data_IF_750568593713
#
_entry.id   IF_750568593713
#
_cell.length_a   1.000
_cell.length_b   1.000
_cell.length_c   1.000
_cell.angle_alpha   90.00
_cell.angle_beta   90.00
_cell.angle_gamma   90.00
#
_symmetry.space_group_name_H-M   'P 1'
#
loop_
_entity.id
_entity.type
_entity.pdbx_description
1 polymer ?
#
# COMPACT_ATOMS: atom_id res chain seq x y z
N UNK A 1 -34.74 68.01 -24.59
CA UNK A 1 -34.84 66.42 -24.87
C UNK A 1 -33.56 65.53 -24.73
N UNK A 2 -33.28 65.15 -23.84
CA UNK A 2 -32.07 64.10 -23.66
C UNK A 2 -32.33 62.99 -22.81
N UNK A 3 -32.29 62.05 -23.46
CA UNK A 3 -32.43 60.41 -22.29
C UNK A 3 -31.41 60.26 -22.01
N UNK A 4 -31.01 60.12 -20.78
CA UNK A 4 -30.30 59.61 -20.32
C UNK A 4 -30.47 57.88 -20.10
N UNK A 5 -29.75 57.38 -20.60
CA UNK A 5 -29.26 55.82 -20.63
C UNK A 5 -28.58 55.09 -19.49
N UNK A 6 -29.52 54.67 -18.38
CA UNK A 6 -29.11 54.03 -17.19
C UNK A 6 -28.82 52.47 -17.89
N UNK A 7 -27.33 52.38 -18.05
CA UNK A 7 -27.17 51.05 -17.88
C UNK A 7 -27.08 50.19 -16.88
N UNK A 8 -27.65 49.07 -16.72
CA UNK A 8 -27.38 48.45 -15.21
C UNK A 8 -26.55 47.65 -15.27
N UNK A 9 -25.42 48.01 -14.68
CA UNK A 9 -24.17 47.32 -14.30
C UNK A 9 -24.61 45.48 -13.72
N UNK A 10 -24.15 44.72 -14.49
CA UNK A 10 -24.24 42.98 -14.33
C UNK A 10 -24.14 43.02 -12.91
N UNK A 11 -25.27 41.91 -12.01
CA UNK A 11 -24.58 41.69 -10.92
C UNK A 11 -23.46 40.86 -11.04
N UNK A 12 -22.34 41.36 -9.97
CA UNK A 12 -21.28 40.46 -9.83
C UNK A 12 -21.54 38.89 -9.97
N UNK A 13 -21.70 38.21 -10.64
CA UNK A 13 -21.74 36.67 -10.90
C UNK A 13 -21.04 36.22 -9.58
N UNK A 14 -20.96 35.50 -8.73
CA UNK A 14 -20.37 34.77 -7.92
C UNK A 14 -19.54 33.83 -8.63
N UNK A 15 -18.23 33.69 -8.19
CA UNK A 15 -17.29 33.10 -9.40
C UNK A 15 -17.97 31.55 -8.47
N UNK A 16 -17.99 30.34 -9.57
CA UNK A 16 -18.00 29.00 -8.55
C UNK A 16 -17.11 28.45 -7.98
N UNK A 17 -17.48 28.03 -6.68
CA UNK A 17 -16.76 27.77 -5.82
C UNK A 17 -15.55 27.01 -6.42
N UNK A 18 -14.26 27.27 -6.04
CA UNK A 18 -13.33 26.02 -6.67
C UNK A 18 -13.52 25.03 -6.44
N UNK A 19 -13.58 24.35 -7.41
CA UNK A 19 -14.03 22.94 -7.29
C UNK A 19 -12.44 22.29 -6.81
N UNK A 20 -12.70 21.09 -5.83
CA UNK A 20 -11.37 20.88 -4.63
C UNK A 20 -10.92 20.12 -5.20
N UNK A 21 -9.01 20.86 -5.46
CA UNK A 21 -8.47 20.07 -6.09
C UNK A 21 -8.53 18.73 -5.47
N UNK A 22 -7.96 17.55 -6.63
CA UNK A 22 -8.07 16.30 -6.43
C UNK A 22 -6.92 15.69 -5.52
N UNK A 23 -7.44 14.82 -4.58
CA UNK A 23 -6.44 14.70 -3.48
C UNK A 23 -5.55 13.74 -4.11
N UNK A 24 -3.99 14.21 -3.92
CA UNK A 24 -3.17 13.70 -4.88
C UNK A 24 -2.13 12.53 -3.68
N UNK A 25 -2.79 12.58 -2.88
CA UNK A 25 -2.04 12.04 -1.36
C UNK A 25 -1.29 12.61 -0.38
N UNK A 26 -1.54 13.82 -0.20
CA UNK A 26 -1.31 14.81 0.89
C UNK A 26 -1.69 14.26 1.99
N UNK A 27 -3.21 14.01 2.18
CA UNK A 27 -3.90 13.71 3.46
C UNK A 27 -4.26 12.26 3.29
N UNK A 28 -3.76 11.54 2.46
CA UNK A 28 -4.82 10.23 2.12
C UNK A 28 -3.97 8.99 3.08
N UNK A 29 -4.59 7.99 3.90
CA UNK A 29 -4.56 7.67 5.02
C UNK A 29 -5.03 6.28 4.94
N UNK A 30 -4.29 5.56 3.72
CA UNK A 30 -5.03 4.18 3.62
C UNK A 30 -5.38 3.25 4.52
N UNK A 31 -6.20 2.09 4.81
CA UNK A 31 -6.36 1.46 5.89
C UNK A 31 -4.89 0.23 5.69
N UNK A 32 -5.08 -0.36 7.07
CA UNK A 32 -3.63 -0.96 7.52
C UNK A 32 -2.38 -0.63 7.01
N UNK A 33 -1.95 0.74 6.67
CA UNK A 33 -0.84 1.32 6.92
C UNK A 33 -1.06 2.22 7.57
N UNK A 34 0.15 2.93 8.09
CA UNK A 34 0.71 4.46 8.70
C UNK A 34 1.70 4.66 8.15
N UNK A 35 1.33 6.01 7.18
CA UNK A 35 1.92 6.87 6.53
C UNK A 35 2.78 7.92 7.84
N UNK A 36 4.22 7.48 7.53
CA UNK A 36 5.36 7.89 8.73
C UNK A 36 5.55 9.11 8.17
N UNK A 37 6.00 9.91 6.52
CA UNK A 37 6.50 10.51 6.07
C UNK A 37 6.16 10.93 4.62
N UNK A 38 5.91 11.73 3.99
CA UNK A 38 6.06 12.16 2.54
C UNK A 38 7.05 13.17 2.23
N UNK A 39 7.26 12.68 1.20
CA UNK A 39 7.89 13.95 -0.33
C UNK A 39 7.58 14.07 -0.84
N UNK A 40 8.09 14.95 -2.18
CA UNK A 40 7.42 15.51 -3.30
C UNK A 40 8.78 15.88 -4.24
N UNK A 41 8.13 15.35 -5.44
CA UNK A 41 8.89 15.34 -6.70
C UNK A 41 8.76 16.92 -7.48
N UNK A 42 9.25 17.63 -8.26
CA UNK A 42 9.00 18.43 -8.88
C UNK A 42 7.95 18.73 -9.39
N UNK A 43 7.09 17.77 -9.81
CA UNK A 43 5.55 17.73 -10.33
C UNK A 43 5.10 17.36 -8.72
N UNK A 44 5.03 17.70 -7.95
CA UNK A 44 4.17 17.59 -6.75
C UNK A 44 3.33 16.08 -6.68
N UNK A 45 4.35 15.32 -7.40
CA UNK A 45 3.83 13.45 -7.16
C UNK A 45 4.30 13.30 -5.74
N UNK A 46 3.90 12.74 -4.87
CA UNK A 46 4.10 12.25 -3.20
C UNK A 46 4.54 10.80 -4.30
N UNK A 47 6.24 10.55 -2.81
CA UNK A 47 6.49 9.20 -2.25
C UNK A 47 6.28 9.25 -0.57
N UNK A 48 5.48 8.25 -0.56
CA UNK A 48 5.39 8.10 0.93
C UNK A 48 6.67 7.04 1.40
N UNK A 49 6.83 7.72 2.56
CA UNK A 49 7.19 6.39 3.61
C UNK A 49 6.15 5.77 4.89
N UNK A 50 5.94 4.63 4.56
CA UNK A 50 4.74 3.65 5.22
C UNK A 50 5.13 2.73 6.00
N UNK A 51 4.66 2.33 7.08
CA UNK A 51 4.73 1.29 7.52
C UNK A 51 3.29 0.42 7.96
N UNK A 52 3.67 -0.89 7.89
CA UNK A 52 2.54 -2.57 7.62
C UNK A 52 2.73 -2.71 9.58
N UNK A 53 3.46 -2.23 10.13
CA UNK A 53 3.80 -3.26 11.37
C UNK A 53 3.59 -2.12 12.54
N UNK A 54 2.75 -2.82 13.36
CA UNK A 54 2.51 -2.32 14.60
C UNK A 54 2.97 -3.08 15.83
N UNK A 55 3.98 -4.47 15.59
CA UNK A 55 4.20 -5.31 16.01
C UNK A 55 5.56 -5.05 17.06
N UNK A 56 5.98 -6.25 18.27
CA UNK A 56 7.25 -6.20 18.85
C UNK A 56 8.34 -6.56 18.15
N UNK A 57 8.28 -6.87 17.11
CA UNK A 57 9.69 -7.20 16.54
C UNK A 57 10.60 -5.93 15.92
N UNK A 58 9.70 -4.54 15.99
CA UNK A 58 10.86 -3.45 15.24
C UNK A 58 10.06 -2.55 14.25
N UNK A 59 9.68 -1.49 14.03
CA UNK A 59 9.38 -0.78 12.94
C UNK A 59 9.75 -1.36 11.72
N UNK A 60 9.61 -1.54 10.76
CA UNK A 60 10.06 -1.28 9.79
C UNK A 60 9.46 -0.18 8.32
N UNK A 61 10.10 0.40 7.17
CA UNK A 61 9.53 1.09 6.64
C UNK A 61 9.60 0.67 4.81
N UNK A 62 8.70 0.67 4.21
CA UNK A 62 8.21 0.71 2.73
C UNK A 62 8.27 2.32 2.22
N UNK A 63 8.56 2.40 0.83
CA UNK A 63 8.76 3.34 0.40
C UNK A 63 7.50 3.51 -1.00
N UNK A 64 6.90 3.72 -1.21
CA UNK A 64 5.98 4.00 -2.42
C UNK A 64 6.03 5.42 -3.10
N UNK A 65 5.93 5.71 -4.37
CA UNK A 65 6.00 6.56 -5.09
C UNK A 65 4.29 6.46 -5.59
N UNK A 66 3.30 7.53 -5.63
CA UNK A 66 2.01 7.07 -6.05
C UNK A 66 1.75 7.89 -7.36
N UNK A 67 2.99 8.72 -8.14
CA UNK A 67 2.83 9.31 -9.82
C UNK A 67 3.41 8.05 -10.83
N UNK A 68 4.02 7.30 -9.95
CA UNK A 68 4.63 5.75 -10.70
C UNK A 68 4.66 4.67 -10.04
N UNK A 69 5.34 3.44 -10.66
CA UNK A 69 5.43 2.33 -10.25
C UNK A 69 6.09 1.87 -9.37
N UNK A 70 6.76 2.87 -8.59
CA UNK A 70 8.21 2.70 -7.76
C UNK A 70 7.34 2.49 -6.38
N UNK A 71 8.05 0.66 -5.89
CA UNK A 71 7.72 0.92 -4.42
C UNK A 71 9.06 -0.08 -3.60
N UNK A 72 9.81 -0.13 -2.67
CA UNK A 72 10.92 -0.90 -1.95
C UNK A 72 11.02 -1.17 -0.83
N UNK A 73 10.94 -2.02 -0.23
CA UNK A 73 10.91 -1.76 1.43
C UNK A 73 12.63 -2.32 1.88
N UNK A 74 13.60 -2.86 1.14
CA UNK A 74 14.65 -3.33 1.59
C UNK A 74 16.10 -2.40 0.61
N UNK A 75 17.19 -2.70 1.40
CA UNK A 75 18.75 -2.41 0.11
C UNK A 75 19.39 -3.35 0.15
N UNK A 76 19.08 -4.40 0.36
CA UNK A 76 20.05 -5.89 0.53
C UNK A 76 21.40 -5.20 0.92
N UNK A 77 21.76 -4.96 1.02
CA UNK A 77 23.20 -3.81 1.96
C UNK A 77 23.67 -4.74 3.12
N UNK A 78 22.68 -5.03 3.64
CA UNK A 78 23.19 -5.08 5.27
C UNK A 78 22.63 -7.55 5.80
N UNK A 79 23.41 -7.66 5.65
CA UNK A 79 23.49 -9.10 6.20
C UNK A 79 22.29 -9.35 6.95
N UNK A 80 22.14 -9.11 7.64
CA UNK A 80 20.96 -9.48 8.80
C UNK A 80 19.42 -8.22 9.00
N UNK A 81 19.81 -7.33 8.39
CA UNK A 81 18.11 -6.80 8.47
C UNK A 81 18.40 -5.92 7.18
N UNK A 82 17.60 -6.51 5.99
CA UNK A 82 17.77 -6.00 4.77
C UNK A 82 16.64 -4.40 4.89
N UNK A 83 15.61 -5.08 4.94
CA UNK A 83 14.35 -3.86 5.73
C UNK A 83 14.75 -2.26 5.99
N UNK A 84 14.46 -1.68 5.97
CA UNK A 84 14.57 -0.18 5.82
C UNK A 84 14.11 0.35 7.26
N UNK A 85 15.21 1.10 8.14
CA UNK A 85 14.84 1.88 9.24
C UNK A 85 14.10 2.92 8.75
N UNK A 86 13.72 3.85 9.34
CA UNK A 86 12.89 5.05 9.15
C UNK A 86 13.72 5.86 8.38
N UNK A 87 15.05 6.18 8.83
CA UNK A 87 15.86 7.05 8.13
C UNK A 87 16.18 6.44 6.90
N UNK A 88 17.17 5.08 6.79
CA UNK A 88 17.07 4.61 5.62
C UNK A 88 15.97 4.92 4.46
N UNK A 89 14.87 4.44 4.89
CA UNK A 89 13.32 4.35 3.84
C UNK A 89 13.12 6.11 4.11
N UNK A 90 13.36 6.84 4.69
CA UNK A 90 13.48 8.72 4.32
C UNK A 90 14.82 9.01 3.37
N UNK A 91 15.66 8.27 2.88
CA UNK A 91 16.67 9.02 2.42
C UNK A 91 16.50 8.05 1.14
N UNK A 92 15.97 6.97 0.68
CA UNK A 92 15.54 6.52 -0.44
C UNK A 92 14.03 7.14 -1.04
N UNK A 93 13.31 7.48 0.09
CA UNK A 93 12.28 8.15 -0.49
C UNK A 93 12.70 9.65 -0.88
N UNK A 94 13.23 10.10 -0.42
CA UNK A 94 13.88 11.71 -1.09
C UNK A 94 14.73 11.77 -2.52
N UNK A 95 15.50 10.60 -2.43
CA UNK A 95 16.64 10.50 -3.81
C UNK A 95 15.53 9.86 -4.66
N UNK A 96 14.78 9.37 -4.78
CA UNK A 96 13.68 8.70 -5.43
C UNK A 96 12.34 10.11 -5.63
N UNK A 97 12.32 10.79 -5.08
CA UNK A 97 11.14 12.31 -4.97
C UNK A 97 12.48 13.43 -6.09
N UNK A 98 13.30 13.47 -5.56
CA UNK A 98 14.64 13.95 -6.62
C UNK A 98 14.40 14.05 -7.95
N UNK A 99 14.66 12.93 -8.65
CA UNK A 99 14.72 11.98 -9.84
C UNK A 99 13.75 11.83 -10.27
N UNK A 100 12.33 11.63 -9.82
CA UNK A 100 11.32 11.16 -10.19
C UNK A 100 10.48 12.13 -11.31
N UNK A 101 10.17 12.00 -12.35
CA UNK A 101 9.40 13.16 -13.06
C UNK A 101 8.26 12.87 -13.33
N UNK A 102 7.86 11.93 -12.71
CA UNK A 102 5.76 11.33 -13.00
C UNK A 102 5.10 12.73 -11.89
N UNK A 103 4.32 12.61 -13.00
CA UNK A 103 2.56 13.78 -12.38
C UNK A 103 1.99 12.75 -11.24
N UNK A 104 1.46 14.12 -10.60
CA UNK A 104 0.52 13.46 -9.55
C UNK A 104 -0.56 12.13 -10.25
N UNK A 105 -1.11 11.57 -9.89
CA UNK A 105 -1.87 10.80 -9.78
C UNK A 105 -3.08 10.47 -9.06
N UNK A 106 -4.32 9.80 -9.26
CA UNK A 106 -5.08 9.98 -8.68
C UNK A 106 -5.04 8.84 -7.52
N UNK A 107 -5.08 8.98 -6.62
CA UNK A 107 -5.20 7.91 -5.60
C UNK A 107 -5.82 6.56 -5.72
N UNK A 108 -5.51 5.37 -5.13
CA UNK A 108 -6.32 4.20 -5.52
C UNK A 108 -7.22 4.51 -4.70
N UNK A 109 -8.43 3.90 -5.42
CA UNK A 109 -9.99 3.85 -4.98
C UNK A 109 -9.66 2.54 -3.54
N UNK A 110 -10.18 2.39 -2.61
CA UNK A 110 -10.66 1.45 -1.52
C UNK A 110 -11.27 0.59 -2.71
N UNK A 111 -10.94 -1.09 -2.32
CA UNK A 111 -11.16 -2.03 -2.70
C UNK A 111 -12.16 -2.88 -1.80
N UNK A 112 -13.16 -3.41 -2.57
CA UNK A 112 -14.48 -4.20 -1.92
C UNK A 112 -13.43 -5.02 -1.28
N UNK A 113 -14.17 -5.76 -0.49
CA UNK A 113 -13.81 -6.93 0.57
C UNK A 113 -13.27 -8.30 -0.61
N UNK A 114 -14.75 -8.73 -1.18
CA UNK A 114 -14.22 -9.53 -2.00
C UNK A 114 -13.30 -9.86 -3.29
N UNK A 115 -12.83 -8.91 -3.89
CA UNK A 115 -11.77 -8.40 -4.91
C UNK A 115 -10.61 -8.21 -3.73
N UNK A 116 -10.27 -7.79 -2.70
CA UNK A 116 -9.37 -8.38 -1.91
C UNK A 116 -9.11 -9.67 -1.77
N UNK A 117 -10.20 -10.44 -1.13
CA UNK A 117 -10.00 -12.06 -0.80
C UNK A 117 -9.52 -13.01 -2.45
N UNK A 118 -9.71 -12.07 -3.31
CA UNK A 118 -9.70 -12.84 -4.64
C UNK A 118 -7.84 -12.74 -4.94
N UNK A 119 -7.38 -11.67 -4.62
CA UNK A 119 -6.01 -11.13 -5.55
C UNK A 119 -5.67 -12.14 -3.65
N UNK A 120 -5.95 -12.14 -2.64
CA UNK A 120 -5.07 -12.56 -1.84
C UNK A 120 -4.55 -14.53 -1.91
N UNK A 121 -6.09 -14.94 -2.52
CA UNK A 121 -6.15 -16.68 -3.00
C UNK A 121 -5.89 -16.50 -4.31
N UNK A 122 -5.66 -15.59 -4.94
CA UNK A 122 -4.39 -15.79 -6.28
C UNK A 122 -2.66 -15.47 -5.97
N UNK A 123 -2.33 -14.82 -5.23
CA UNK A 123 -1.01 -14.46 -4.40
C UNK A 123 -1.09 -15.81 -3.62
N UNK A 124 -1.69 -16.38 -2.87
CA UNK A 124 -0.98 -17.66 -2.34
C UNK A 124 -0.83 -19.13 -2.97
N UNK A 125 -1.98 -18.92 -4.21
CA UNK A 125 -1.69 -20.02 -5.14
C UNK A 125 -0.83 -19.60 -6.08
N UNK A 126 -0.31 -18.75 -6.40
CA UNK A 126 1.18 -18.07 -6.87
C UNK A 126 2.30 -18.64 -6.07
N UNK A 127 2.42 -18.16 -5.28
CA UNK A 127 2.93 -18.46 -4.44
C UNK A 127 3.77 -20.42 -4.23
N UNK A 128 3.02 -20.79 -4.71
CA UNK A 128 2.84 -22.02 -4.58
C UNK A 128 4.97 -23.05 -5.43
N UNK A 129 5.06 -23.91 -4.95
CA UNK A 129 6.08 -23.99 -5.67
C UNK A 129 5.98 -25.94 -5.78
N UNK A 130 6.80 -26.67 -6.61
CA UNK A 130 6.77 -28.44 -6.92
C UNK A 130 7.23 -28.60 -6.27
N UNK A 131 8.22 -28.26 -5.64
CA UNK A 131 9.16 -29.43 -4.56
C UNK A 131 9.10 -29.20 -3.31
N UNK A 132 8.47 -28.10 -2.97
CA UNK A 132 8.31 -27.72 -1.28
C UNK A 132 7.33 -27.12 -1.24
N UNK A 133 6.88 -27.12 0.36
CA UNK A 133 5.90 -25.85 0.86
C UNK A 133 6.41 -24.74 1.17
N UNK A 134 5.81 -23.67 0.83
CA UNK A 134 6.61 -22.44 0.67
C UNK A 134 5.73 -21.72 1.82
N UNK A 135 6.98 -21.37 2.75
CA UNK A 135 6.63 -19.98 3.70
C UNK A 135 6.00 -18.85 2.94
N UNK A 136 4.87 -18.71 3.79
CA UNK A 136 4.05 -17.29 3.46
C UNK A 136 4.71 -16.35 4.82
N UNK A 137 4.63 -15.16 4.28
CA UNK A 137 4.66 -13.76 5.49
C UNK A 137 3.83 -12.88 5.23
N UNK A 138 2.78 -12.54 6.13
CA UNK A 138 2.12 -10.97 6.03
C UNK A 138 3.28 -9.72 5.31
N UNK A 139 4.32 -10.23 5.65
CA UNK A 139 5.36 -8.79 5.59
C UNK A 139 5.49 -9.36 3.96
N UNK A 140 5.18 -9.79 3.34
CA UNK A 140 5.29 -10.28 1.75
C UNK A 140 5.05 -9.30 1.19
N UNK A 141 3.88 -9.19 1.71
CA UNK A 141 2.52 -8.33 1.17
C UNK A 141 2.86 -6.70 1.39
N UNK A 142 3.51 -6.24 1.94
CA UNK A 142 4.33 -4.76 2.58
C UNK A 142 3.98 -3.94 0.80
N UNK A 143 4.85 -4.20 -0.05
CA UNK A 143 4.64 -3.47 -1.16
C UNK A 143 3.52 -2.93 -1.64
N UNK A 144 2.47 -3.71 -1.51
CA UNK A 144 1.10 -3.94 -2.00
C UNK A 144 0.34 -3.29 -0.83
N UNK A 145 0.54 -3.01 0.27
CA UNK A 145 -0.55 -2.31 0.98
C UNK A 145 -1.20 -1.28 0.86
N UNK A 146 -0.73 -0.47 0.17
CA UNK A 146 -1.07 0.84 -0.43
C UNK A 146 -2.55 0.28 -1.19
N UNK A 147 -2.34 -0.77 -2.17
CA UNK A 147 -3.42 -1.36 -3.08
C UNK A 147 -4.38 -1.95 -2.32
N UNK A 148 -3.88 -2.86 -1.12
CA UNK A 148 -4.79 -3.66 -0.67
C UNK A 148 -6.07 -3.11 0.60
N UNK A 149 -5.34 -1.55 1.23
CA UNK A 149 -6.13 -1.13 2.14
C UNK A 149 -6.61 -2.07 3.22
N UNK A 150 -6.16 -2.80 3.99
CA UNK A 150 -6.38 -3.82 4.91
C UNK A 150 -5.82 -3.73 5.66
N UNK A 151 -6.01 -4.25 7.20
CA UNK A 151 -5.49 -4.48 8.37
C UNK A 151 -4.49 -5.61 8.52
N UNK A 152 -3.08 -6.19 9.14
CA UNK A 152 -2.73 -7.39 9.14
C UNK A 152 -3.85 -8.40 9.52
N UNK A 153 -4.97 -8.00 10.82
CA UNK A 153 -5.81 -8.99 11.20
C UNK A 153 -6.96 -9.54 10.41
N UNK A 154 -7.48 -8.45 9.57
CA UNK A 154 -7.94 -8.73 8.28
C UNK A 154 -7.53 -9.89 7.64
N UNK A 155 -6.59 -9.50 7.53
CA UNK A 155 -5.67 -10.18 6.29
C UNK A 155 -5.37 -11.84 6.90
N UNK A 156 -4.81 -11.41 7.89
CA UNK A 156 -4.40 -13.26 9.23
C UNK A 156 -6.36 -13.79 9.12
N UNK A 157 -7.20 -13.17 8.92
CA UNK A 157 -8.81 -13.75 8.71
C UNK A 157 -8.82 -13.95 7.52
N UNK A 158 -8.55 -13.84 6.43
CA UNK A 158 -8.70 -14.46 5.32
C UNK A 158 -7.95 -15.63 5.42
N UNK A 159 -6.91 -15.28 5.20
CA UNK A 159 -5.63 -16.82 5.37
C UNK A 159 -6.21 -17.84 6.42
N UNK A 160 -6.70 -17.84 7.37
CA UNK A 160 -7.45 -18.81 8.16
C UNK A 160 -8.87 -19.07 7.85
N UNK A 161 -9.20 -18.19 6.94
CA UNK A 161 -10.43 -19.04 6.49
C UNK A 161 -10.19 -19.91 5.21
N UNK A 162 -9.23 -19.29 4.41
CA UNK A 162 -8.64 -20.15 3.52
C UNK A 162 -7.85 -21.85 4.01
N UNK A 163 -7.47 -21.51 4.81
CA UNK A 163 -7.09 -22.54 5.35
C UNK A 163 -7.86 -23.83 5.20
N UNK A 164 -8.69 -23.29 5.89
CA UNK A 164 -10.43 -24.19 6.47
C UNK A 164 -11.02 -24.65 5.01
N UNK A 165 -11.29 -23.71 3.97
CA UNK A 165 -11.71 -24.22 2.80
C UNK A 165 -11.15 -24.57 1.88
N UNK A 166 -9.68 -24.65 1.90
CA UNK A 166 -8.77 -25.15 0.90
C UNK A 166 -7.54 -25.78 1.34
N UNK A 167 -7.84 -26.55 2.48
CA UNK A 167 -6.67 -27.02 3.09
C UNK A 167 -5.20 -27.51 2.41
N UNK A 168 -5.36 -28.21 0.55
CA UNK A 168 -4.99 -28.95 -0.06
C UNK A 168 -3.94 -27.11 -0.99
N UNK A 169 -4.50 -25.95 -0.80
CA UNK A 169 -3.35 -24.91 -1.07
C UNK A 169 -2.73 -23.85 0.21
N UNK A 170 -3.38 -24.23 1.29
CA UNK A 170 -2.61 -23.55 2.38
C UNK A 170 -2.97 -24.08 3.58
N UNK A 171 -1.89 -24.50 4.25
CA UNK A 171 -1.72 -24.93 5.95
C UNK A 171 -1.45 -23.83 6.73
N UNK A 172 -1.39 -24.31 7.95
CA UNK A 172 -0.87 -23.44 9.23
C UNK A 172 0.10 -24.46 9.92
N UNK A 173 1.29 -23.92 10.68
CA UNK A 173 1.95 -24.72 11.57
C UNK A 173 1.78 -23.33 12.99
N UNK A 174 1.43 -23.70 14.19
CA UNK A 174 1.34 -22.95 15.38
C UNK A 174 2.62 -23.66 16.13
N UNK A 175 3.43 -22.18 16.41
CA UNK A 175 4.95 -22.14 17.46
C UNK A 175 3.83 -23.29 19.08
N UNK A 176 5.21 -23.80 19.06
CA UNK A 176 4.98 -24.44 20.60
C UNK A 176 5.19 -23.81 21.53
N UNK A 177 5.56 -22.81 21.06
CA UNK A 177 6.56 -21.58 22.25
C UNK A 177 6.04 -20.32 22.39
N UNK A 178 5.24 -20.42 21.57
CA UNK A 178 4.31 -18.67 21.25
C UNK A 178 3.04 -18.99 20.67
N UNK A 179 2.03 -17.71 20.60
CA UNK A 179 1.00 -17.57 19.91
C UNK A 179 1.18 -17.55 18.53
N UNK A 180 2.35 -17.48 17.66
CA UNK A 180 3.23 -17.35 16.63
C UNK A 180 2.60 -18.52 15.89
N UNK A 181 1.76 -17.85 14.51
CA UNK A 181 1.00 -19.29 13.27
C UNK A 181 2.26 -18.72 12.34
N UNK A 182 2.72 -19.68 11.65
CA UNK A 182 3.64 -19.87 10.42
C UNK A 182 2.34 -20.49 9.36
N UNK A 183 2.74 -19.64 7.83
CA UNK A 183 1.80 -19.90 6.79
C UNK A 183 2.59 -20.79 5.85
N UNK A 184 1.50 -21.91 5.55
CA UNK A 184 2.80 -22.48 4.11
C UNK A 184 1.96 -22.87 2.87
N UNK A 185 1.85 -22.42 1.66
CA UNK A 185 1.58 -22.65 0.48
C UNK A 185 2.08 -24.11 0.09
N UNK A 186 1.07 -25.33 0.00
CA UNK A 186 1.44 -26.31 0.39
C UNK A 186 1.96 -26.70 -1.37
N UNK A 187 2.71 -27.34 -1.42
CA UNK A 187 3.68 -27.77 -2.98
C UNK A 187 2.36 -27.82 -4.15
N UNK A 188 2.48 -28.06 -5.14
CA UNK A 188 1.96 -28.53 -6.22
C UNK A 188 1.83 -29.92 -6.07
N UNK A 189 0.74 -30.69 -6.87
CA UNK A 189 0.80 -32.04 -6.78
C UNK A 189 1.43 -32.53 -8.27
N UNK A 190 1.84 -33.53 -7.71
CA UNK A 190 2.80 -34.00 -8.64
C UNK A 190 1.81 -34.67 -10.03
N UNK A 191 1.65 -34.29 -11.07
CA UNK A 191 1.70 -34.63 -12.56
C UNK A 191 1.50 -36.17 -12.72
#
# INVERSE_FOLDING_TARGET
>A
MALTLFARRPEPVEAPAPEPWPEIGETWKPEGVTIAQRYYNQAHAVVLVYTTDDGPHGTYYSVACLGCHYATRENGKRTYSTRYSLADAATVANEHATTCRALPRDIPARPDDDTVRERLHAWVRGARRRDEDRQLWVSDLDLIRLTLQRSNDWIVDVLNQLVVAEPEILRIERSQYSDYVSYYARRLPEN
#
